data_IF_577981913389
#
_entry.id   IF_577981913389
#
_cell.length_a   1.000
_cell.length_b   1.000
_cell.length_c   1.000
_cell.angle_alpha   90.00
_cell.angle_beta   90.00
_cell.angle_gamma   90.00
#
_symmetry.space_group_name_H-M   'P 1'
#
loop_
_entity.id
_entity.type
_entity.pdbx_description
1 polymer ?
#
# COMPACT_ATOMS: atom_id res chain seq x y z
N UNK A 1 -7.50 -0.24 -19.34
CA UNK A 1 -6.38 0.80 -18.90
C UNK A 1 -6.08 1.40 -17.42
N UNK A 2 -5.17 0.49 -17.00
CA UNK A 2 -5.03 1.45 -15.28
C UNK A 2 -4.03 1.77 -15.05
N UNK A 3 -3.57 3.15 -14.56
CA UNK A 3 -2.61 3.61 -14.44
C UNK A 3 -1.87 3.35 -12.91
N UNK A 4 -0.68 3.06 -13.05
CA UNK A 4 -0.23 3.01 -11.77
C UNK A 4 0.88 4.10 -11.40
N UNK A 5 1.22 4.10 -10.25
CA UNK A 5 2.38 5.05 -9.68
C UNK A 5 2.58 5.24 -8.29
N UNK A 6 4.08 4.45 -8.29
CA UNK A 6 4.32 4.35 -6.80
C UNK A 6 5.01 5.67 -6.59
N UNK A 7 4.53 6.40 -5.41
CA UNK A 7 4.79 7.91 -4.88
C UNK A 7 6.22 6.95 -3.54
N UNK A 8 5.75 5.94 -2.90
CA UNK A 8 6.88 5.46 -1.98
C UNK A 8 7.20 4.62 -2.73
N UNK A 9 7.94 3.51 -1.90
CA UNK A 9 8.60 2.37 -2.04
C UNK A 9 9.41 1.46 -0.73
N UNK A 10 10.06 2.49 0.11
CA UNK A 10 11.08 2.19 0.84
C UNK A 10 10.23 1.75 1.87
N UNK A 11 10.61 0.53 3.13
CA UNK A 11 10.06 0.39 4.54
C UNK A 11 10.26 0.86 6.04
N UNK A 12 9.26 0.97 6.48
CA UNK A 12 8.85 1.25 7.58
C UNK A 12 9.41 2.83 7.81
N UNK A 13 10.23 3.30 7.36
CA UNK A 13 11.21 4.76 7.26
C UNK A 13 11.33 5.24 5.97
N UNK A 14 11.48 6.31 5.46
CA UNK A 14 12.05 7.48 4.74
C UNK A 14 13.67 7.09 4.14
N UNK A 15 13.87 6.69 3.16
CA UNK A 15 15.62 6.81 2.85
C UNK A 15 15.72 8.14 1.37
N UNK A 16 15.92 9.10 1.74
CA UNK A 16 16.68 10.43 0.99
C UNK A 16 15.43 10.66 0.32
N UNK A 17 14.72 10.41 -0.79
CA UNK A 17 13.33 11.05 -1.55
C UNK A 17 12.62 9.67 -1.52
N UNK A 18 12.55 9.19 -1.23
CA UNK A 18 11.89 7.85 -1.07
C UNK A 18 11.36 7.45 0.70
N UNK A 19 9.88 7.85 0.35
CA UNK A 19 9.16 6.93 1.47
C UNK A 19 8.47 5.99 1.54
N UNK A 20 7.74 5.73 2.63
CA UNK A 20 7.71 4.63 2.49
C UNK A 20 6.21 4.10 1.66
N UNK A 21 5.67 2.43 1.28
CA UNK A 21 4.95 1.99 0.07
C UNK A 21 3.86 3.37 0.74
N UNK A 22 3.34 3.95 -0.99
CA UNK A 22 2.01 4.90 -1.32
C UNK A 22 2.00 4.51 -2.45
N UNK A 23 1.20 4.02 -2.93
CA UNK A 23 0.70 3.52 -4.32
C UNK A 23 -0.75 4.11 -5.33
N UNK A 24 -0.37 5.02 -5.85
CA UNK A 24 -1.92 5.70 -6.86
C UNK A 24 -2.13 4.64 -7.92
N UNK A 25 -3.31 3.66 -7.79
CA UNK A 25 -4.10 2.97 -8.55
C UNK A 25 -4.97 3.80 -9.20
N UNK A 26 -5.07 4.25 -10.30
CA UNK A 26 -5.87 5.69 -11.09
C UNK A 26 -6.48 6.88 -10.01
N UNK A 27 -6.81 6.48 -9.45
CA UNK A 27 -7.60 7.60 -8.30
C UNK A 27 -7.95 6.88 -6.95
N UNK A 28 -7.76 5.88 -6.48
CA UNK A 28 -7.29 5.19 -5.08
C UNK A 28 -5.83 5.24 -4.90
N UNK A 29 -5.81 5.82 -3.85
CA UNK A 29 -4.30 5.62 -2.94
C UNK A 29 -4.54 4.34 -1.63
N UNK A 30 -3.30 3.43 -1.94
CA UNK A 30 -2.99 2.50 -1.61
C UNK A 30 -1.80 2.89 -0.24
N UNK A 31 -2.06 2.66 0.86
CA UNK A 31 -1.92 3.64 2.01
C UNK A 31 -1.33 5.23 1.91
N UNK A 32 -1.12 5.97 2.69
CA UNK A 32 -0.92 7.17 2.98
C UNK A 32 -0.18 7.63 3.89
N UNK A 33 1.11 7.29 4.38
CA UNK A 33 2.15 8.09 4.63
C UNK A 33 2.31 9.09 5.06
N UNK A 34 3.02 10.13 6.09
CA UNK A 34 3.30 11.22 6.30
C UNK A 34 3.71 11.82 5.28
N UNK A 35 4.66 11.74 4.47
CA UNK A 35 4.87 12.72 3.14
C UNK A 35 3.99 12.74 2.15
N UNK A 36 3.10 11.38 1.99
CA UNK A 36 2.24 11.61 1.09
C UNK A 36 1.68 12.54 0.48
N UNK A 37 0.55 13.24 1.46
CA UNK A 37 -0.20 14.50 1.31
C UNK A 37 0.53 15.28 0.56
N UNK A 38 1.75 16.03 1.00
CA UNK A 38 2.44 16.99 0.62
C UNK A 38 3.29 16.45 -0.72
N UNK A 39 3.64 15.35 -0.69
CA UNK A 39 4.02 15.12 -2.40
C UNK A 39 2.96 14.97 -3.78
N UNK A 40 1.78 14.85 -3.17
CA UNK A 40 0.30 14.77 -4.00
C UNK A 40 0.23 16.32 -4.26
N UNK A 41 0.53 17.46 -3.38
CA UNK A 41 -0.14 18.84 -3.22
C UNK A 41 1.10 19.68 -4.34
N UNK A 42 2.45 18.87 -4.06
CA UNK A 42 3.48 19.98 -4.75
C UNK A 42 3.19 19.10 -6.28
N UNK A 43 2.53 17.52 -6.38
CA UNK A 43 2.29 17.08 -7.84
C UNK A 43 1.00 18.25 -8.45
N UNK A 44 0.09 18.59 -7.37
CA UNK A 44 -1.22 18.93 -8.16
C UNK A 44 -2.48 17.84 -8.33
N UNK A 45 -1.84 16.90 -7.35
CA UNK A 45 -2.72 15.64 -7.59
C UNK A 45 -3.88 15.03 -6.26
N UNK A 46 -3.79 15.90 -5.24
CA UNK A 46 -4.52 16.12 -4.23
C UNK A 46 -5.98 15.96 -4.93
N UNK A 47 -6.65 16.76 -5.44
CA UNK A 47 -7.90 16.57 -6.37
C UNK A 47 -7.86 15.35 -6.96
N UNK A 48 -7.15 14.28 -7.72
CA UNK A 48 -7.27 12.98 -8.11
C UNK A 48 -7.73 12.25 -7.33
N UNK A 49 -7.26 11.97 -6.15
CA UNK A 49 -7.93 10.97 -4.95
C UNK A 49 -9.27 11.13 -4.32
N UNK A 50 -9.84 10.27 -4.53
CA UNK A 50 -11.19 9.75 -4.55
C UNK A 50 -11.63 8.97 -3.02
N UNK A 51 -10.31 7.88 -3.08
CA UNK A 51 -10.29 7.09 -2.36
C UNK A 51 -9.02 6.74 -1.85
N UNK A 52 -8.81 6.36 -0.12
CA UNK A 52 -7.86 5.86 0.24
C UNK A 52 -8.40 5.10 1.13
N UNK A 53 -7.05 3.87 0.22
CA UNK A 53 -7.51 2.23 0.95
C UNK A 53 -6.23 2.03 2.01
N UNK A 54 -6.58 2.11 3.60
CA UNK A 54 -5.48 2.09 4.61
C UNK A 54 -5.24 0.18 4.49
N UNK A 55 -4.03 -0.37 4.80
CA UNK A 55 -4.01 -1.77 4.96
C UNK A 55 -4.10 -2.08 6.23
N UNK A 56 -3.50 -0.91 6.82
CA UNK A 56 -3.36 -0.74 8.87
C UNK A 56 -2.93 0.65 9.18
N UNK A 57 -2.97 0.44 10.57
CA UNK A 57 -2.55 2.14 11.06
C UNK A 57 -1.34 2.36 11.53
N UNK A 58 -0.47 1.18 11.06
CA UNK A 58 0.70 1.68 11.31
C UNK A 58 1.68 3.12 10.83
N UNK A 59 2.30 3.84 11.64
CA UNK A 59 2.14 5.21 11.48
C UNK A 59 2.85 5.63 9.90
N UNK A 60 4.07 4.58 9.32
CA UNK A 60 4.24 4.66 7.76
C UNK A 60 3.47 4.22 6.84
N UNK A 61 2.40 3.67 7.02
CA UNK A 61 0.74 3.51 6.05
C UNK A 61 0.06 4.49 6.76
N UNK A 62 -0.45 5.07 7.66
CA UNK A 62 -1.75 5.65 7.95
C UNK A 62 -1.25 7.43 8.13
N UNK A 63 -0.30 7.76 8.51
CA UNK A 63 -0.54 8.91 9.24
C UNK A 63 -0.70 9.88 8.43
N UNK A 64 -0.64 10.33 7.20
CA UNK A 64 -0.81 11.21 6.12
C UNK A 64 -2.13 11.01 6.03
N UNK A 65 -2.86 10.50 6.37
CA UNK A 65 -4.09 10.55 6.45
C UNK A 65 -5.10 12.07 7.34
N UNK A 66 -4.00 11.73 8.93
CA UNK A 66 -4.31 12.38 9.70
C UNK A 66 -4.29 14.07 8.81
N UNK A 67 -3.39 14.31 8.75
CA UNK A 67 -2.22 15.41 7.69
C UNK A 67 -3.02 15.93 6.85
N UNK A 68 -3.70 14.78 5.51
CA UNK A 68 -4.47 15.25 4.89
C UNK A 68 -6.14 15.79 5.59
N UNK A 69 -6.57 15.11 6.17
CA UNK A 69 -7.87 15.87 7.25
C UNK A 69 -7.61 16.99 7.71
N UNK A 70 -6.24 17.06 8.37
CA UNK A 70 -6.30 18.75 8.52
C UNK A 70 -5.88 19.42 7.83
N UNK A 71 -5.43 19.46 6.99
CA UNK A 71 -5.16 20.46 5.07
C UNK A 71 -6.62 20.70 4.79
N UNK A 72 -7.65 19.75 4.67
CA UNK A 72 -8.82 19.75 3.99
C UNK A 72 -9.69 21.25 4.90
N UNK A 73 -9.83 20.74 6.29
CA UNK A 73 -9.98 21.55 7.08
C UNK A 73 -9.70 22.54 7.46
N UNK A 74 -8.31 22.86 7.41
CA UNK A 74 -7.15 24.47 6.90
C UNK A 74 -8.11 25.40 5.96
N UNK A 75 -8.16 24.36 4.83
CA UNK A 75 -8.94 24.90 3.44
C UNK A 75 -9.94 25.37 3.40
N UNK A 76 -10.88 24.87 4.04
CA UNK A 76 -12.30 25.42 4.20
C UNK A 76 -13.28 25.20 3.29
N UNK A 77 -12.57 24.32 2.18
CA UNK A 77 -13.74 24.33 1.26
C UNK A 77 -14.59 22.88 1.08
N UNK A 78 -14.64 22.43 2.22
CA UNK A 78 -15.89 21.70 2.31
C UNK A 78 -15.70 20.26 1.90
N UNK A 79 -14.20 19.94 1.23
CA UNK A 79 -14.03 18.79 0.75
C UNK A 79 -13.83 17.29 0.92
N UNK A 80 -14.01 16.38 1.12
CA UNK A 80 -14.28 14.98 2.03
C UNK A 80 -13.15 14.30 1.12
N UNK A 81 -13.00 12.95 2.14
CA UNK A 81 -11.94 12.15 1.28
C UNK A 81 -12.78 10.90 1.64
N UNK A 82 -12.87 9.55 1.11
CA UNK A 82 -13.13 8.27 1.46
C UNK A 82 -11.81 7.85 2.08
N UNK A 83 -12.16 7.04 2.93
CA UNK A 83 -11.47 5.93 3.58
C UNK A 83 -11.75 5.39 3.60
N UNK A 84 -11.31 3.73 3.50
CA UNK A 84 -11.23 2.08 4.16
C UNK A 84 -9.89 1.88 4.33
N UNK A 85 -11.17 1.23 5.80
CA UNK A 85 -9.47 0.74 6.32
C UNK A 85 -10.24 -0.62 7.35
N UNK A 86 -9.45 -1.33 7.93
CA UNK A 86 -9.33 -2.38 9.04
C UNK A 86 -10.69 -1.83 10.27
N UNK A 87 -11.19 -2.94 10.70
CA UNK A 87 -12.43 -2.09 11.84
C UNK A 87 -11.57 -1.97 13.01
N UNK A 88 -11.93 -0.14 13.08
CA UNK A 88 -11.10 0.48 14.34
C UNK A 88 -10.16 1.98 13.61
N UNK A 89 -10.15 1.87 12.14
CA UNK A 89 -9.74 2.89 11.42
C UNK A 89 -9.90 4.15 11.87
N UNK A 90 -11.34 4.43 11.74
CA UNK A 90 -12.06 5.57 12.00
C UNK A 90 -11.50 6.11 13.62
N UNK A 91 -11.92 5.10 14.83
CA UNK A 91 -11.44 5.64 16.05
C UNK A 91 -10.13 5.53 15.93
N UNK A 92 -9.22 4.99 15.87
CA UNK A 92 -7.91 5.65 15.99
C UNK A 92 -7.41 6.66 15.48
N UNK A 93 -7.94 7.74 14.18
CA UNK A 93 -7.91 9.09 13.63
C UNK A 93 -9.05 9.77 14.75
N UNK A 94 -10.38 9.50 15.28
CA UNK A 94 -10.72 9.76 15.95
C UNK A 94 -10.11 10.39 17.33
N UNK A 95 -9.19 9.32 18.23
CA UNK A 95 -8.54 9.46 19.51
C UNK A 95 -6.75 10.45 18.93
N UNK A 96 -6.52 9.88 17.94
CA UNK A 96 -5.41 11.18 18.02
C UNK A 96 -5.94 12.67 17.57
N UNK A 97 -6.46 12.59 16.81
CA UNK A 97 -7.29 14.29 16.46
C UNK A 97 -8.30 14.71 18.00
N UNK A 98 -8.31 14.12 18.62
CA UNK A 98 -9.02 14.77 20.04
C UNK A 98 -7.91 15.12 20.98
N UNK A 99 -6.61 13.95 20.95
CA UNK A 99 -5.73 14.23 21.76
C UNK A 99 -5.05 15.88 20.92
N UNK A 100 -4.56 15.75 19.57
CA UNK A 100 -4.13 16.90 19.13
C UNK A 100 -4.85 17.98 19.10
N UNK A 101 -5.98 17.95 18.81
CA UNK A 101 -7.16 18.84 19.02
C UNK A 101 -8.87 18.89 19.85
N UNK A 102 -8.61 18.95 21.18
CA UNK A 102 -10.08 18.72 21.59
C UNK A 102 -11.37 18.93 21.21
N UNK A 103 -11.17 20.37 21.18
CA UNK A 103 -12.24 21.80 20.72
C UNK A 103 -12.78 21.61 19.26
N UNK A 104 -11.44 20.65 18.20
CA UNK A 104 -11.93 21.07 16.51
C UNK A 104 -12.23 19.26 16.02
N UNK A 105 -11.89 18.25 16.60
CA UNK A 105 -11.09 17.11 16.63
C UNK A 105 -12.54 16.70 15.69
N UNK A 106 -13.98 16.82 15.99
CA UNK A 106 -15.31 16.51 14.96
C UNK A 106 -15.06 17.10 13.84
N UNK A 107 -14.75 18.34 13.67
CA UNK A 107 -14.95 19.48 12.55
C UNK A 107 -13.91 18.81 11.86
N UNK A 108 -12.49 18.13 12.17
CA UNK A 108 -11.44 17.74 11.38
C UNK A 108 -11.95 16.45 10.73
N UNK A 109 -11.88 15.74 11.49
CA UNK A 109 -12.76 14.22 11.57
C UNK A 109 -13.21 14.30 10.08
N UNK A 110 -14.75 15.27 10.06
CA UNK A 110 -15.48 15.38 8.91
C UNK A 110 -15.16 15.75 7.83
N UNK A 111 -14.04 15.64 7.84
CA UNK A 111 -13.49 15.88 6.03
C UNK A 111 -13.15 14.62 5.63
N UNK A 112 -13.20 13.19 6.84
CA UNK A 112 -12.99 11.71 5.82
C UNK A 112 -14.42 11.44 6.28
N UNK A 113 -14.59 10.04 5.10
CA UNK A 113 -15.77 9.50 5.40
C UNK A 113 -15.08 8.02 5.17
N UNK A 114 -15.08 7.44 6.28
CA UNK A 114 -14.73 6.24 6.69
C UNK A 114 -15.72 5.17 6.88
N UNK A 115 -15.45 3.92 5.89
CA UNK A 115 -15.60 2.22 5.53
C UNK A 115 -14.76 1.72 5.95
N UNK A 116 -14.73 0.82 7.19
CA UNK A 116 -14.33 -0.18 7.89
C UNK A 116 -14.86 -1.68 7.27
N UNK A 117 -13.46 -2.34 6.81
CA UNK A 117 -13.62 -3.44 5.85
C UNK A 117 -12.68 -4.91 7.02
N UNK A 118 -13.74 -5.64 6.47
CA UNK A 118 -13.25 -6.89 7.06
C UNK A 118 -12.57 -8.17 6.52
N UNK A 119 -11.89 -9.05 6.53
CA UNK A 119 -11.44 -10.53 5.42
C UNK A 119 -12.53 -10.69 5.57
N UNK A 120 -12.35 -11.38 4.02
CA UNK A 120 -13.58 -11.77 2.90
C UNK A 120 -14.42 -11.18 2.41
N UNK A 121 -14.72 -9.33 2.97
CA UNK A 121 -15.66 -8.78 2.42
C UNK A 121 -15.44 -7.71 1.30
N UNK A 122 -16.06 -7.33 0.49
CA UNK A 122 -15.79 -6.59 -1.09
C UNK A 122 -16.46 -5.29 -0.79
N UNK A 123 -15.89 -4.18 -1.49
CA UNK A 123 -16.73 -2.98 -1.30
C UNK A 123 -16.69 -2.36 -3.36
N UNK A 124 -16.98 -2.18 -3.53
CA UNK A 124 -17.24 -2.11 -4.72
C UNK A 124 -16.41 -2.98 -5.71
N UNK A 125 -15.24 -2.38 -6.15
CA UNK A 125 -14.57 -3.50 -6.88
C UNK A 125 -13.53 -3.99 -6.26
N UNK A 126 -12.76 -3.47 -5.35
CA UNK A 126 -12.16 -3.47 -3.99
C UNK A 126 -12.51 -5.13 -3.34
N UNK A 127 -12.07 -6.26 -3.05
CA UNK A 127 -12.24 -7.39 -2.02
C UNK A 127 -11.05 -7.38 -1.24
N UNK A 128 -11.10 -8.17 0.15
CA UNK A 128 -10.19 -7.32 0.96
C UNK A 128 -10.11 -9.16 1.75
N UNK A 129 -8.49 -9.34 2.37
CA UNK A 129 -8.43 -10.84 2.03
C UNK A 129 -7.27 -9.92 4.04
N UNK A 130 -6.99 -11.18 5.08
CA UNK A 130 -6.54 -11.16 6.15
C UNK A 130 -5.15 -11.03 5.84
N UNK A 131 -4.29 -9.87 6.30
CA UNK A 131 -2.74 -9.75 5.97
C UNK A 131 -2.55 -10.35 7.15
N UNK A 132 -1.62 -11.23 7.54
CA UNK A 132 -0.25 -11.72 8.80
C UNK A 132 0.37 -10.96 9.07
N UNK A 133 -0.23 -9.76 9.81
CA UNK A 133 0.41 -9.07 10.23
C UNK A 133 0.56 -9.00 12.01
N UNK A 134 1.08 -7.85 12.81
CA UNK A 134 1.51 -7.20 14.18
C UNK A 134 -0.03 -6.85 14.70
N UNK A 135 -0.47 -5.82 13.45
CA UNK A 135 -1.88 -5.47 13.95
C UNK A 135 -3.20 -5.47 12.87
N UNK A 136 -4.33 -5.38 13.34
CA UNK A 136 -5.61 -6.19 12.34
C UNK A 136 -4.85 -5.11 10.87
N UNK A 137 -4.63 -6.07 10.09
CA UNK A 137 -3.92 -5.76 8.49
C UNK A 137 -5.00 -6.17 7.43
N UNK A 138 -5.17 -5.27 6.34
CA UNK A 138 -6.46 -5.94 4.78
C UNK A 138 -5.23 -6.11 4.44
N UNK A 139 -5.15 -7.10 3.33
CA UNK A 139 -4.49 -7.19 1.92
C UNK A 139 -5.69 -6.54 0.83
N UNK A 140 -5.72 -6.01 -0.06
CA UNK A 140 -6.63 -6.21 -0.90
C UNK A 140 -6.32 -6.41 -2.61
N UNK A 141 -7.41 -6.64 -3.19
CA UNK A 141 -7.27 -7.21 -4.68
C UNK A 141 -8.54 -6.07 -5.14
N UNK A 142 -8.00 -5.38 -6.61
CA UNK A 142 -8.66 -4.50 -6.87
C UNK A 142 -8.91 -5.01 -8.51
N UNK A 143 -10.14 -5.27 -8.94
CA UNK A 143 -10.43 -5.59 -10.41
C UNK A 143 -11.09 -4.54 -11.09
N UNK A 144 -10.52 -4.64 -11.86
CA UNK A 144 -10.75 -3.62 -13.08
C UNK A 144 -11.12 -4.07 -14.33
N UNK A 145 -11.92 -3.29 -15.11
CA UNK A 145 -12.55 -3.83 -16.27
C UNK A 145 -11.09 -3.93 -17.17
N UNK A 146 -10.59 -5.74 -17.23
CA UNK A 146 -9.80 -5.99 -18.23
C UNK A 146 -8.22 -6.60 -17.45
N UNK A 147 -8.15 -5.71 -16.24
CA UNK A 147 -6.98 -5.56 -15.31
C UNK A 147 -7.08 -5.79 -13.93
N UNK A 148 -5.83 -6.76 -12.98
CA UNK A 148 -6.48 -7.24 -12.03
C UNK A 148 -5.05 -6.36 -11.06
N UNK A 149 -4.98 -5.55 -9.55
CA UNK A 149 -3.64 -5.35 -8.88
C UNK A 149 -4.30 -5.77 -7.73
N UNK A 150 -3.41 -6.35 -6.75
CA UNK A 150 -3.42 -6.98 -6.04
C UNK A 150 -2.39 -6.37 -5.07
N UNK A 151 -2.20 -5.69 -3.48
CA UNK A 151 -1.51 -5.33 -2.78
C UNK A 151 -1.44 -6.05 -1.40
N UNK A 152 -0.69 -6.43 -1.30
CA UNK A 152 -0.42 -6.97 0.21
C UNK A 152 -0.35 -6.02 1.75
N UNK A 153 -0.15 -4.92 1.46
CA UNK A 153 0.52 -4.16 2.55
C UNK A 153 1.42 -4.73 3.19
N UNK A 154 1.65 -5.13 4.61
CA UNK A 154 2.55 -5.61 5.04
C UNK A 154 1.87 -7.15 5.90
N UNK A 155 3.07 -8.34 5.74
CA UNK A 155 2.41 -9.39 5.91
C UNK A 155 3.79 -10.61 5.50
N UNK A 156 3.23 -11.29 6.80
CA UNK A 156 4.16 -13.02 6.62
C UNK A 156 3.11 -13.60 5.35
N UNK A 157 3.83 -14.55 4.99
CA UNK A 157 3.26 -15.51 4.18
C UNK A 157 1.84 -16.32 4.56
N UNK A 158 1.03 -16.02 3.68
CA UNK A 158 -0.76 -16.39 4.02
C UNK A 158 -1.67 -17.25 2.76
N UNK A 159 -2.18 -18.71 3.32
CA UNK A 159 -2.93 -19.33 2.22
C UNK A 159 -3.66 -18.33 2.14
N UNK A 160 -4.76 -17.58 2.88
CA UNK A 160 -5.62 -16.21 2.43
C UNK A 160 -5.87 -15.30 1.37
N UNK A 161 -4.36 -15.17 1.52
CA UNK A 161 -3.70 -14.34 0.06
C UNK A 161 -3.90 -14.86 -1.13
N UNK A 162 -3.50 -16.55 -0.81
CA UNK A 162 -2.57 -16.74 -1.83
C UNK A 162 -4.20 -17.69 -2.68
N UNK A 163 -5.36 -17.31 -2.22
CA UNK A 163 -6.80 -18.39 -1.94
C UNK A 163 -7.09 -16.97 -2.88
N UNK A 164 -7.11 -15.54 -2.63
CA UNK A 164 -7.75 -14.44 -2.82
C UNK A 164 -6.89 -13.74 -4.02
N UNK A 165 -5.86 -13.87 -4.16
CA UNK A 165 -5.28 -13.43 -5.49
C UNK A 165 -4.42 -13.77 -6.70
N UNK A 166 -5.43 -15.15 -6.49
CA UNK A 166 -5.32 -15.75 -7.94
C UNK A 166 -5.26 -14.68 -9.36
N UNK A 167 -4.54 -15.47 -10.11
CA UNK A 167 -4.55 -15.03 -11.28
C UNK A 167 -4.63 -13.62 -11.35
N UNK A 168 -4.12 -12.92 -10.52
CA UNK A 168 -3.84 -11.19 -10.79
C UNK A 168 -2.92 -10.98 -11.17
N UNK A 169 -2.79 -9.57 -12.13
CA UNK A 169 -2.30 -9.16 -13.42
C UNK A 169 -0.72 -8.54 -12.60
N UNK A 170 -0.83 -7.70 -11.59
CA UNK A 170 0.06 -7.12 -10.76
C UNK A 170 0.06 -7.37 -9.29
N UNK A 171 0.68 -8.37 -8.92
CA UNK A 171 1.44 -8.62 -7.70
C UNK A 171 2.01 -7.51 -6.97
N UNK A 172 1.87 -6.16 -6.00
CA UNK A 172 2.62 -5.21 -5.46
C UNK A 172 2.34 -6.13 -3.76
N UNK A 173 4.12 -6.46 -3.49
CA UNK A 173 4.27 -7.33 -2.53
C UNK A 173 5.04 -6.98 -1.48
N UNK A 174 5.36 -6.71 -0.20
CA UNK A 174 6.36 -6.09 0.57
C UNK A 174 7.55 -7.08 0.55
N UNK A 175 8.73 -6.52 1.09
CA UNK A 175 10.40 -7.39 0.97
C UNK A 175 10.73 -6.82 2.15
N UNK A 176 10.45 -6.85 3.48
CA UNK A 176 10.62 -6.01 4.61
C UNK A 176 12.24 -6.73 5.13
N UNK A 177 12.35 -8.15 4.53
CA UNK A 177 13.28 -8.84 5.25
C UNK A 177 14.46 -9.01 4.27
N UNK A 178 15.60 -9.63 4.21
CA UNK A 178 16.57 -10.02 3.66
C UNK A 178 16.42 -11.54 3.14
N UNK A 179 16.81 -11.81 2.21
CA UNK A 179 17.07 -13.12 1.38
C UNK A 179 17.35 -14.13 2.81
N UNK A 180 17.11 -15.29 3.16
CA UNK A 180 17.60 -16.15 4.08
C UNK A 180 17.32 -15.90 5.60
N UNK A 181 16.41 -15.06 5.71
CA UNK A 181 15.80 -14.43 7.17
C UNK A 181 14.40 -14.88 7.13
N UNK A 182 13.67 -15.74 6.46
CA UNK A 182 12.28 -16.19 6.17
C UNK A 182 11.34 -16.52 7.25
N UNK A 183 12.27 -17.18 8.30
CA UNK A 183 11.53 -17.78 9.62
C UNK A 183 11.38 -16.10 10.37
N UNK A 184 12.45 -15.48 10.70
CA UNK A 184 12.02 -13.87 11.30
C UNK A 184 11.21 -12.96 10.62
N UNK A 185 11.11 -12.93 9.60
CA UNK A 185 10.15 -12.12 8.56
C UNK A 185 8.37 -12.46 9.12
N UNK A 186 8.26 -14.03 9.23
CA UNK A 186 7.42 -14.74 9.45
C UNK A 186 6.82 -14.46 10.88
N UNK A 187 7.61 -14.06 11.90
CA UNK A 187 7.87 -14.02 13.04
C UNK A 187 7.34 -12.73 13.45
N UNK A 188 7.77 -11.62 12.55
CA UNK A 188 7.09 -10.38 12.94
C UNK A 188 6.18 -9.50 11.60
N UNK A 189 5.51 -10.65 11.07
CA UNK A 189 4.45 -10.29 10.25
C UNK A 189 4.82 -9.84 9.02
N UNK A 190 6.19 -10.27 8.83
CA UNK A 190 6.64 -9.39 7.08
C UNK A 190 7.02 -10.74 6.55
N UNK A 191 7.72 -10.31 4.92
CA UNK A 191 8.07 -11.46 3.86
C UNK A 191 9.60 -11.24 3.24
N UNK A 192 10.58 -11.61 2.79
CA UNK A 192 11.31 -11.88 2.09
C UNK A 192 11.06 -11.69 1.00
N UNK A 193 12.20 -10.99 0.18
CA UNK A 193 11.78 -11.14 -1.79
C UNK A 193 11.32 -13.00 -1.81
N UNK A 194 11.44 -14.13 -1.65
CA UNK A 194 11.97 -15.35 -1.58
C UNK A 194 10.56 -16.03 -1.53
N UNK A 195 9.55 -15.32 -0.43
CA UNK A 195 8.28 -15.24 -0.09
C UNK A 195 7.55 -14.86 -0.78
N UNK A 196 7.84 -13.32 -0.96
CA UNK A 196 6.80 -12.69 -2.33
C UNK A 196 6.74 -13.48 -3.79
N UNK A 197 8.28 -13.45 -4.04
CA UNK A 197 7.93 -14.58 -5.33
C UNK A 197 7.59 -15.83 -5.34
N UNK A 198 7.33 -16.66 -4.36
CA UNK A 198 6.91 -18.41 -4.08
C UNK A 198 5.10 -17.74 -3.48
N UNK A 199 4.52 -16.16 -3.09
CA UNK A 199 3.27 -16.19 -3.11
C UNK A 199 3.19 -15.94 -4.65
N UNK A 200 3.60 -14.71 -5.65
CA UNK A 200 3.23 -14.27 -7.11
C UNK A 200 3.18 -15.41 -7.68
N UNK A 201 3.96 -16.86 -7.96
CA UNK A 201 3.89 -17.88 -7.77
C UNK A 201 2.98 -18.88 -7.99
N UNK A 202 2.66 -18.90 -6.62
CA UNK A 202 1.16 -19.74 -6.61
C UNK A 202 -0.17 -19.11 -6.66
N UNK A 203 -0.32 -17.46 -6.61
CA UNK A 203 -1.29 -16.89 -7.31
C UNK A 203 -1.03 -17.06 -8.95
N UNK A 204 -0.38 -17.38 -9.65
CA UNK A 204 -0.53 -17.58 -11.39
C UNK A 204 -0.24 -15.64 -11.49
N UNK A 205 0.69 -14.82 -10.56
CA UNK A 205 0.55 -13.67 -10.64
C UNK A 205 1.45 -13.20 -12.57
N UNK A 206 1.18 -12.18 -13.17
CA UNK A 206 1.66 -11.78 -14.28
C UNK A 206 3.31 -10.90 -14.04
N UNK A 207 2.93 -9.81 -12.82
CA UNK A 207 3.69 -9.56 -12.47
C UNK A 207 3.99 -9.42 -10.92
N UNK A 208 5.36 -9.34 -10.79
CA UNK A 208 5.40 -8.97 -9.32
C UNK A 208 6.33 -7.81 -8.99
N UNK A 209 5.81 -6.69 -8.43
CA UNK A 209 6.11 -5.61 -7.70
C UNK A 209 6.94 -5.44 -6.19
N UNK A 210 8.27 -5.65 -6.19
CA UNK A 210 8.53 -5.83 -4.96
C UNK A 210 8.50 -4.04 -4.05
N UNK A 211 7.86 -3.63 -2.76
CA UNK A 211 8.03 -2.96 -2.45
C UNK A 211 8.38 -2.91 -0.62
N UNK A 212 8.54 -1.68 -0.44
CA UNK A 212 8.50 -1.88 1.72
C UNK A 212 10.39 -2.31 1.54
N UNK A 213 11.13 -1.98 0.71
CA UNK A 213 12.47 -2.69 0.95
C UNK A 213 12.57 -1.83 2.41
N UNK A 214 13.71 -2.67 3.25
CA UNK A 214 14.17 -1.56 4.03
C UNK A 214 15.49 -0.91 4.12
N UNK A 215 15.74 0.34 2.86
CA UNK A 215 16.62 0.96 2.56
C UNK A 215 17.10 1.76 3.63
N UNK A 216 16.72 2.20 4.58
CA UNK A 216 17.16 3.25 5.71
C UNK A 216 18.12 2.31 6.39
N UNK A 217 18.21 0.71 6.84
CA UNK A 217 18.95 0.00 7.10
C UNK A 217 20.07 -0.56 6.52
N UNK A 218 19.27 -1.09 5.45
CA UNK A 218 20.75 -2.41 4.73
C UNK A 218 21.07 -1.16 3.14
N UNK A 219 20.80 -0.05 2.85
CA UNK A 219 20.93 0.80 1.71
C UNK A 219 20.31 0.24 0.29
N UNK A 220 21.08 1.19 -0.75
CA UNK A 220 19.97 0.67 -1.79
C UNK A 220 21.01 -0.52 -2.22
N UNK A 221 22.18 -0.51 -1.96
CA UNK A 221 22.65 -1.84 -3.13
C UNK A 221 22.14 -3.44 -2.56
N UNK A 222 21.19 -3.65 -1.59
CA UNK A 222 20.06 -4.28 -1.43
C UNK A 222 19.43 -4.85 -2.75
N UNK A 223 19.17 -3.99 -3.32
CA UNK A 223 18.24 -4.07 -4.75
C UNK A 223 18.61 -5.28 -5.57
N UNK A 224 19.89 -5.25 -5.92
CA UNK A 224 20.47 -6.64 -6.80
C UNK A 224 20.13 -8.16 -6.02
N UNK A 225 20.61 -8.30 -5.09
CA UNK A 225 20.32 -9.27 -4.01
C UNK A 225 18.64 -9.32 -3.99
N UNK A 226 17.97 -8.73 -3.66
CA UNK A 226 16.36 -8.64 -3.76
C UNK A 226 15.61 -9.03 -5.19
N UNK A 227 16.19 -8.46 -5.96
CA UNK A 227 15.93 -8.62 -7.46
C UNK A 227 15.97 -10.08 -7.77
N UNK A 228 17.43 -10.52 -7.81
CA UNK A 228 18.13 -11.65 -7.99
C UNK A 228 17.47 -13.11 -7.16
N UNK A 229 17.27 -12.87 -6.22
CA UNK A 229 16.54 -13.90 -5.64
C UNK A 229 15.06 -14.55 -6.05
N UNK A 230 14.22 -13.14 -5.53
CA UNK A 230 13.00 -13.22 -6.26
C UNK A 230 12.90 -13.76 -7.60
N UNK A 231 13.89 -13.31 -8.75
CA UNK A 231 13.48 -13.71 -10.43
C UNK A 231 14.25 -15.36 -10.19
N UNK A 232 15.03 -15.93 -9.42
CA UNK A 232 15.07 -17.09 -9.52
C UNK A 232 14.07 -18.38 -9.60
N UNK A 233 12.87 -17.41 -8.94
CA UNK A 233 11.45 -18.24 -8.71
C UNK A 233 10.68 -17.58 -9.40
N UNK A 234 10.13 -16.41 -9.66
CA UNK A 234 9.20 -15.79 -10.32
C UNK A 234 10.03 -14.43 -11.63
N UNK A 235 10.15 -14.62 -12.76
CA UNK A 235 11.24 -13.72 -13.70
C UNK A 235 10.81 -12.73 -13.88
N UNK A 236 9.09 -12.33 -13.50
CA UNK A 236 8.67 -11.31 -13.83
C UNK A 236 8.21 -10.24 -12.79
N UNK A 237 9.79 -10.25 -12.10
CA UNK A 237 10.40 -9.46 -10.87
C UNK A 237 10.50 -8.06 -10.98
N UNK A 238 10.51 -7.03 -10.80
CA UNK A 238 10.25 -5.51 -10.26
C UNK A 238 10.95 -4.88 -8.96
N UNK A 239 11.61 -4.34 -9.16
CA UNK A 239 11.51 -3.26 -7.64
C UNK A 239 11.46 -1.83 -8.48
N UNK A 240 10.18 -1.44 -8.12
CA UNK A 240 9.67 -0.14 -8.48
C UNK A 240 10.68 1.43 -7.84
N UNK A 241 10.66 2.33 -8.35
CA UNK A 241 11.46 3.52 -8.17
C UNK A 241 10.69 4.12 -7.66
N UNK A 242 10.26 5.38 -6.77
CA UNK A 242 9.75 6.68 -6.85
C UNK A 242 9.54 7.41 -7.74
N UNK A 243 8.12 7.59 -8.27
CA UNK A 243 7.46 8.20 -9.57
C UNK A 243 7.42 7.24 -10.61
N UNK A 244 8.05 6.01 -10.35
CA UNK A 244 7.57 5.32 -11.53
C UNK A 244 6.27 5.39 -12.24
N UNK A 245 5.75 5.10 -13.24
CA UNK A 245 4.68 5.00 -13.47
C UNK A 245 4.40 4.29 -14.39
N UNK A 246 3.35 3.50 -14.55
CA UNK A 246 2.99 1.98 -15.18
C UNK A 246 1.51 2.10 -15.87
N UNK A 247 1.43 1.27 -16.70
CA UNK A 247 -0.01 1.18 -17.63
C UNK A 247 -0.33 -0.05 -17.19
N UNK A 248 -1.22 -0.70 -17.17
CA UNK A 248 -1.58 -1.94 -16.98
C UNK A 248 -3.33 -2.30 -18.09
N UNK A 249 -3.07 -3.16 -19.07
CA UNK A 249 -4.32 -2.83 -19.84
C UNK A 249 -4.07 -4.63 -20.53
N UNK A 250 -5.03 -4.98 -20.43
CA UNK A 250 -5.49 -6.48 -20.66
C UNK A 250 -4.18 -7.14 -20.14
N UNK A 251 -4.04 -7.39 -19.00
CA UNK A 251 -2.93 -8.06 -18.66
C UNK A 251 -1.65 -7.58 -18.76
N UNK A 252 -1.13 -6.90 -19.55
CA UNK A 252 0.27 -6.51 -20.12
C UNK A 252 0.11 -5.14 -19.07
N UNK A 253 1.68 -5.40 -18.49
CA UNK A 253 2.50 -4.05 -17.75
C UNK A 253 3.39 -3.26 -18.45
N UNK A 254 3.42 -1.97 -19.11
CA UNK A 254 3.84 -1.40 -19.31
C UNK A 254 4.59 -0.36 -18.68
N UNK A 255 5.85 -0.17 -18.95
CA UNK A 255 6.26 1.45 -18.38
C UNK A 255 5.79 2.65 -19.19
N UNK A 256 5.83 3.54 -18.43
CA UNK A 256 4.61 5.00 -18.92
C UNK A 256 6.27 6.26 -18.73
N UNK A 257 6.83 6.49 -19.51
CA UNK A 257 8.36 7.64 -19.22
C UNK A 257 7.64 8.52 -19.07
#
# INVERSE_FOLDING_TARGET
MVEIVFLGTAGSTFFGDNFTPSILVDNILLDCPSPCPYTLSRLGWLDKIQLILLTHVHPDHSLGVLELLWHLWIEGKGRRIQVIGPTGTQKFFENLLRDIHPSKYQDILSHGVFFEAEPSTKIGNISFYRAKHTVKALAARLDFRGASVCYTGDTAPSRELEEGFRDCDLLIHEATYPPGMEEEAEKDGHSTPIQAANTARKVNAKYLALVHLPYARLGPQIEETYLSSAKKIFSNTFIPKPMDKFILEGGNLGYKS
#
